data_IF_165802252537
#
_entry.id   IF_165802252537
#
_cell.length_a   1.000
_cell.length_b   1.000
_cell.length_c   1.000
_cell.angle_alpha   90.00
_cell.angle_beta   90.00
_cell.angle_gamma   90.00
#
_symmetry.space_group_name_H-M   'P 1'
#
loop_
_entity.id
_entity.type
_entity.pdbx_description
1 polymer ?
#
# COMPACT_ATOMS: atom_id res chain seq x y z
N UNK A 1 -1.39 18.22 4.92
CA UNK A 1 -0.39 17.34 4.14
C UNK A 1 -0.57 16.11 4.51
N UNK A 2 -0.67 15.07 3.31
CA UNK A 2 -0.52 13.79 3.62
C UNK A 2 0.81 13.21 2.94
N UNK A 3 1.97 12.92 3.97
CA UNK A 3 3.11 12.21 4.32
C UNK A 3 3.22 11.04 2.91
N UNK A 4 3.61 11.24 1.76
CA UNK A 4 4.16 10.85 0.61
C UNK A 4 5.36 10.15 1.53
N UNK A 5 6.03 8.96 1.13
CA UNK A 5 7.01 8.70 1.54
C UNK A 5 8.14 7.93 0.36
N UNK A 6 7.53 7.83 -0.80
CA UNK A 6 8.59 7.88 -1.93
C UNK A 6 7.55 8.99 -3.27
N UNK A 7 8.53 8.48 -4.87
CA UNK A 7 8.23 9.41 -5.40
C UNK A 7 7.64 8.47 -6.47
N UNK A 8 7.09 8.32 -8.19
CA UNK A 8 6.35 7.68 -9.14
C UNK A 8 7.52 8.05 -9.54
N UNK A 9 8.92 8.07 -9.71
CA UNK A 9 10.06 7.77 -10.21
C UNK A 9 10.62 7.06 -9.93
N UNK A 10 10.49 6.57 -8.17
CA UNK A 10 11.53 6.04 -7.66
C UNK A 10 10.85 4.24 -8.00
N UNK A 11 9.31 4.42 -7.77
CA UNK A 11 8.32 3.18 -8.06
C UNK A 11 8.77 2.60 -9.65
N UNK A 12 8.54 3.70 -10.49
CA UNK A 12 8.87 3.34 -11.62
C UNK A 12 10.69 2.80 -11.47
N UNK A 13 11.35 3.13 -11.52
CA UNK A 13 12.77 2.78 -11.15
C UNK A 13 12.86 1.51 -10.74
N UNK A 14 12.00 1.16 -9.68
CA UNK A 14 12.20 0.12 -8.77
C UNK A 14 11.91 -1.29 -9.50
N UNK A 15 10.99 -1.19 -10.42
CA UNK A 15 10.07 -2.06 -11.36
C UNK A 15 11.54 -2.13 -12.56
N UNK A 16 12.20 -1.63 -12.94
CA UNK A 16 13.22 -1.59 -14.14
C UNK A 16 12.23 -1.23 -15.58
N UNK A 17 11.13 -0.61 -15.31
CA UNK A 17 10.60 -0.89 -16.40
C UNK A 17 10.71 0.82 -17.25
N UNK A 18 11.68 1.00 -18.07
CA UNK A 18 12.21 2.26 -19.13
C UNK A 18 10.59 2.56 -19.44
N UNK A 19 9.91 1.62 -20.04
CA UNK A 19 8.44 2.15 -20.83
C UNK A 19 7.30 1.09 -20.10
N UNK A 20 6.72 2.39 -19.11
CA UNK A 20 5.09 1.55 -18.90
C UNK A 20 4.47 1.99 -19.85
N UNK A 21 3.26 0.64 -19.65
CA UNK A 21 2.49 1.57 -21.03
C UNK A 21 1.80 2.23 -20.74
N UNK A 22 1.18 2.95 -22.13
CA UNK A 22 0.65 4.47 -22.21
C UNK A 22 -0.55 4.75 -21.08
N UNK A 23 -1.66 4.02 -20.80
CA UNK A 23 -2.57 4.09 -19.98
C UNK A 23 -2.23 3.59 -18.71
N UNK A 24 -0.87 3.95 -18.14
CA UNK A 24 -0.90 3.75 -16.81
C UNK A 24 -0.42 5.33 -16.68
N UNK A 25 -1.10 5.97 -15.43
CA UNK A 25 -1.00 7.33 -15.24
C UNK A 25 0.01 7.62 -14.55
N UNK A 26 0.98 9.04 -13.98
CA UNK A 26 1.64 9.39 -13.28
C UNK A 26 0.39 9.29 -11.71
N UNK A 27 -0.42 9.89 -11.91
CA UNK A 27 -1.50 10.34 -10.57
C UNK A 27 -2.33 8.22 -10.24
N UNK A 28 -2.18 7.56 -11.19
CA UNK A 28 -2.53 6.14 -10.97
C UNK A 28 -1.93 5.23 -9.61
N UNK A 29 0.04 5.84 -9.87
CA UNK A 29 1.22 5.67 -9.77
C UNK A 29 1.26 6.32 -7.62
N UNK A 30 1.06 7.85 -8.19
CA UNK A 30 0.75 8.92 -6.86
C UNK A 30 -0.55 8.19 -5.74
N UNK A 31 -1.68 7.83 -6.46
CA UNK A 31 -2.99 7.11 -5.82
C UNK A 31 -2.23 5.63 -4.66
N UNK A 32 -1.29 4.94 -5.76
CA UNK A 32 -0.38 3.71 -5.14
C UNK A 32 0.26 3.91 -3.94
N UNK A 33 0.73 5.40 -4.22
CA UNK A 33 1.38 5.95 -2.87
C UNK A 33 1.27 6.04 -1.95
N UNK A 34 0.18 6.82 -1.62
CA UNK A 34 -1.08 7.31 -1.04
C UNK A 34 -1.57 6.15 0.05
N UNK A 35 -2.07 5.46 -0.43
CA UNK A 35 -2.73 4.17 0.15
C UNK A 35 -1.55 3.21 0.93
N UNK A 36 0.31 3.14 0.01
CA UNK A 36 0.97 2.89 0.78
C UNK A 36 1.16 3.47 1.98
N UNK A 37 1.37 4.88 1.76
CA UNK A 37 1.87 5.84 2.61
C UNK A 37 0.77 5.51 4.20
N UNK A 38 -0.37 5.97 3.86
CA UNK A 38 -1.43 5.48 4.43
C UNK A 38 -1.47 4.19 5.68
N UNK A 39 -1.64 3.25 4.71
CA UNK A 39 -1.48 2.10 5.66
C UNK A 39 -0.27 1.70 6.66
N UNK A 40 0.69 2.24 6.13
CA UNK A 40 2.41 2.08 7.05
C UNK A 40 1.88 3.33 8.50
N UNK A 41 1.35 4.39 8.03
CA UNK A 41 0.59 5.29 9.41
C UNK A 41 -0.19 4.89 10.00
N UNK A 42 -1.30 4.16 9.55
CA UNK A 42 -1.88 3.00 10.19
C UNK A 42 -1.21 2.09 11.16
N UNK A 43 -0.18 1.35 10.58
CA UNK A 43 0.49 0.12 11.06
C UNK A 43 1.30 0.75 11.59
N UNK A 44 2.27 1.58 12.02
CA UNK A 44 2.98 2.56 13.12
C UNK A 44 2.11 3.29 14.03
N UNK A 45 0.81 3.24 14.23
CA UNK A 45 0.06 4.08 14.60
C UNK A 45 0.32 5.73 14.72
N UNK A 46 1.11 6.28 13.34
CA UNK A 46 1.84 7.65 13.56
C UNK A 46 0.62 7.92 12.28
N UNK A 47 -0.60 7.90 12.45
CA UNK A 47 -1.44 9.24 11.14
C UNK A 47 -1.18 10.21 11.67
N UNK A 48 -0.77 11.23 10.43
CA UNK A 48 -1.01 12.84 9.93
C UNK A 48 0.68 13.17 10.62
N UNK A 49 1.36 12.58 11.60
CA UNK A 49 2.43 12.87 12.11
C UNK A 49 3.41 12.62 11.05
N UNK A 50 3.08 11.48 10.53
CA UNK A 50 4.74 10.96 9.57
C UNK A 50 6.15 10.22 10.07
N UNK A 51 6.81 10.05 9.29
CA UNK A 51 8.28 10.32 9.98
C UNK A 51 9.35 10.85 9.37
N UNK A 52 9.08 12.17 9.08
CA UNK A 52 9.53 13.27 8.48
C UNK A 52 10.90 13.64 9.71
N UNK A 53 10.49 13.13 11.18
CA UNK A 53 11.31 14.34 12.16
C UNK A 53 12.44 12.80 12.71
N UNK A 54 12.51 11.54 11.84
CA UNK A 54 12.52 10.14 12.18
C UNK A 54 13.86 9.76 11.28
N UNK A 55 14.89 10.01 11.24
CA UNK A 55 15.78 9.86 10.19
C UNK A 55 15.82 8.33 9.67
N UNK A 56 16.07 7.65 11.27
CA UNK A 56 16.95 6.45 11.09
C UNK A 56 15.86 5.39 10.39
N UNK A 57 14.63 5.83 10.24
CA UNK A 57 13.62 4.75 9.78
C UNK A 57 12.73 5.02 8.54
N UNK A 58 13.43 6.27 8.17
CA UNK A 58 12.81 7.13 6.87
C UNK A 58 13.62 5.68 5.86
N UNK A 59 14.62 5.34 5.56
CA UNK A 59 14.74 4.66 4.64
C UNK A 59 13.93 3.60 4.76
N UNK A 60 13.50 2.47 5.93
CA UNK A 60 12.67 1.11 5.90
C UNK A 60 11.27 2.07 5.59
N UNK A 61 10.66 3.28 5.97
CA UNK A 61 9.41 3.70 5.66
C UNK A 61 9.37 3.67 3.86
N UNK A 62 10.22 4.19 3.32
CA UNK A 62 10.37 4.69 2.17
C UNK A 62 10.64 3.58 0.93
N UNK A 63 11.07 2.34 1.94
CA UNK A 63 11.05 1.32 1.22
C UNK A 63 9.71 0.12 1.06
N UNK A 64 9.33 0.38 1.96
CA UNK A 64 7.50 -0.53 2.77
C UNK A 64 7.09 0.23 1.27
N UNK A 65 6.63 1.93 1.51
CA UNK A 65 6.10 2.56 0.76
C UNK A 65 6.41 2.03 -0.94
N UNK A 66 7.39 1.98 -1.10
CA UNK A 66 8.31 1.80 -3.01
C UNK A 66 7.95 0.42 -3.16
N UNK A 67 7.89 -0.77 -2.29
CA UNK A 67 7.73 -2.03 -3.08
C UNK A 67 6.43 -2.39 -2.41
N UNK A 68 5.40 -1.95 -2.14
CA UNK A 68 3.99 -1.90 -2.14
C UNK A 68 3.68 -1.49 -3.70
N UNK A 69 4.02 -0.01 -3.94
CA UNK A 69 3.41 1.03 -4.87
C UNK A 69 3.75 -0.36 -6.30
N UNK A 70 5.26 -0.34 -6.05
CA UNK A 70 5.93 -1.33 -7.33
C UNK A 70 5.21 -2.63 -7.75
N UNK A 71 4.41 -3.00 -6.15
CA UNK A 71 3.90 -4.35 -6.58
C UNK A 71 2.67 -4.06 -7.15
N UNK A 72 1.74 -2.89 -6.85
CA UNK A 72 0.62 -2.81 -7.26
C UNK A 72 0.87 -2.11 -9.38
N UNK A 73 2.04 -1.79 -9.51
CA UNK A 73 2.44 -1.42 -10.87
C UNK A 73 2.79 -2.74 -11.48
N UNK A 74 3.70 -3.65 -11.01
CA UNK A 74 3.27 -5.05 -11.45
C UNK A 74 2.11 -5.92 -12.01
N UNK A 75 1.25 -6.09 -11.19
CA UNK A 75 -0.08 -6.66 -10.93
C UNK A 75 -1.10 -5.91 -11.91
N UNK A 76 -0.71 -4.05 -12.21
CA UNK A 76 -1.54 -3.26 -13.41
C UNK A 76 -1.26 -3.90 -14.31
N UNK A 77 0.21 -4.10 -14.71
CA UNK A 77 0.88 -4.66 -16.07
C UNK A 77 0.76 -5.77 -16.19
N UNK A 78 0.16 -6.66 -15.46
CA UNK A 78 0.39 -8.23 -15.58
C UNK A 78 -0.80 -9.11 -15.63
N UNK A 79 -1.99 -8.09 -15.51
CA UNK A 79 -3.15 -8.33 -15.08
C UNK A 79 -3.92 -8.79 -16.32
N UNK A 80 -4.57 -9.84 -16.65
CA UNK A 80 -5.82 -10.08 -18.42
C UNK A 80 -6.66 -9.22 -18.19
N UNK A 81 -6.89 -7.88 -19.62
CA UNK A 81 -7.40 -7.16 -19.51
C UNK A 81 -7.79 -6.03 -18.79
N UNK A 82 -6.99 -5.04 -18.23
CA UNK A 82 -6.93 -3.79 -18.00
C UNK A 82 -7.86 -3.38 -16.90
N UNK A 83 -8.56 -3.95 -15.86
CA UNK A 83 -8.97 -3.37 -15.05
C UNK A 83 -9.48 -4.51 -14.22
N UNK A 84 -8.34 -4.89 -13.40
CA UNK A 84 -8.79 -5.24 -11.76
C UNK A 84 -8.10 -4.82 -11.08
N UNK A 85 -8.56 -4.57 -10.17
CA UNK A 85 -8.72 -4.37 -8.32
C UNK A 85 -8.47 -5.26 -7.48
N UNK A 86 -7.88 -6.08 -8.22
CA UNK A 86 -7.51 -7.09 -7.62
C UNK A 86 -5.70 -6.82 -7.13
N UNK A 87 -5.05 -6.52 -6.05
CA UNK A 87 -4.10 -6.66 -5.78
C UNK A 87 -3.03 -6.88 -4.60
N UNK A 88 -3.61 -5.70 -3.77
CA UNK A 88 -2.83 -6.14 -2.17
C UNK A 88 -4.06 -5.78 -1.22
N UNK A 89 -4.69 -6.75 -0.64
CA UNK A 89 -5.20 -5.89 0.56
C UNK A 89 -4.66 -5.95 2.13
N UNK A 90 -4.87 -4.73 2.62
CA UNK A 90 -4.79 -3.85 3.79
C UNK A 90 -4.88 -4.57 5.28
N UNK A 91 -4.69 -5.05 5.74
CA UNK A 91 -4.95 -5.01 7.53
C UNK A 91 -3.79 -3.90 8.25
N UNK A 92 -4.66 -3.69 9.72
CA UNK A 92 -3.50 -2.64 10.19
C UNK A 92 -2.46 -3.81 10.22
N UNK A 93 -1.33 -3.17 10.27
CA UNK A 93 0.31 -4.43 10.28
C UNK A 93 0.32 -4.97 9.72
N UNK A 94 -0.57 -5.65 8.61
CA UNK A 94 -0.29 -6.74 8.10
C UNK A 94 -0.70 -6.41 6.60
N UNK A 95 -0.26 -7.09 5.12
CA UNK A 95 -0.99 -7.14 4.15
C UNK A 95 -0.88 -8.30 2.95
N UNK A 96 -1.52 -8.75 2.45
CA UNK A 96 -1.53 -9.42 1.46
C UNK A 96 -1.69 -9.39 -0.12
N UNK A 97 -0.93 -10.05 -1.05
CA UNK A 97 -1.14 -10.08 -2.17
C UNK A 97 -2.00 -10.77 -2.87
N UNK A 98 -3.18 -10.50 -3.80
CA UNK A 98 -3.87 -11.14 -4.45
C UNK A 98 -2.92 -11.72 -5.79
N UNK A 99 -2.73 -13.24 -6.20
CA UNK A 99 -1.90 -13.26 -7.67
C UNK A 99 -2.92 -14.46 -8.38
N UNK A 100 -4.22 -14.15 -8.07
CA UNK A 100 -4.96 -14.52 -8.71
C UNK A 100 -4.95 -14.26 -10.41
N UNK A 101 -5.20 -14.81 -11.35
CA UNK A 101 -4.66 -14.68 -12.56
C UNK A 101 -3.67 -13.42 -13.16
N UNK A 102 -2.54 -13.41 -12.60
CA UNK A 102 -1.58 -12.78 -13.01
C UNK A 102 -0.20 -13.85 -13.99
N UNK A 103 0.40 -13.16 -14.94
CA UNK A 103 1.44 -13.73 -15.54
C UNK A 103 2.37 -14.65 -15.13
N UNK A 104 3.07 -15.65 -15.36
CA UNK A 104 3.74 -16.50 -14.27
C UNK A 104 5.16 -15.42 -14.51
N UNK A 105 5.25 -14.76 -15.44
CA UNK A 105 6.54 -13.77 -14.98
C UNK A 105 6.58 -13.05 -14.17
N UNK A 106 5.23 -12.17 -13.62
CA UNK A 106 5.66 -11.24 -12.83
C UNK A 106 5.02 -11.66 -11.04
N UNK A 107 5.20 -12.74 -11.33
CA UNK A 107 4.93 -13.84 -10.05
C UNK A 107 6.21 -13.78 -8.68
N UNK A 108 7.07 -13.98 -9.30
CA UNK A 108 8.71 -14.10 -8.83
C UNK A 108 8.70 -12.60 -8.48
N UNK A 109 8.79 -11.41 -9.13
CA UNK A 109 8.79 -10.19 -8.89
C UNK A 109 8.59 -9.74 -7.65
N UNK A 110 6.88 -10.25 -8.11
CA UNK A 110 5.99 -9.51 -6.89
C UNK A 110 6.51 -10.14 -5.71
N UNK A 111 6.88 -11.12 -5.70
CA UNK A 111 7.11 -12.01 -4.15
C UNK A 111 8.39 -11.50 -3.77
N UNK A 112 9.29 -11.55 -4.29
CA UNK A 112 10.30 -10.90 -3.79
C UNK A 112 10.28 -9.33 -2.91
N UNK A 113 9.50 -8.56 -4.01
CA UNK A 113 8.78 -7.27 -3.21
C UNK A 113 8.20 -6.99 -1.94
N UNK A 114 7.26 -8.56 -1.77
CA UNK A 114 6.38 -8.82 -0.97
C UNK A 114 6.99 -9.11 0.30
N UNK A 115 8.34 -9.84 0.18
CA UNK A 115 8.80 -10.28 1.29
C UNK A 115 9.72 -9.54 1.72
N UNK A 116 10.11 -8.55 0.78
CA UNK A 116 10.93 -7.34 1.62
C UNK A 116 10.48 -6.47 1.97
N UNK A 117 9.25 -5.98 1.42
CA UNK A 117 7.77 -5.14 2.26
C UNK A 117 7.58 -5.78 3.38
N UNK A 118 7.13 -7.35 3.79
CA UNK A 118 7.34 -8.09 4.98
C UNK A 118 7.87 -7.59 6.16
N UNK A 119 9.43 -7.84 5.61
CA UNK A 119 10.55 -7.73 6.40
C UNK A 119 10.50 -6.24 6.98
N UNK A 120 10.42 -5.39 6.57
CA UNK A 120 10.52 -3.66 6.55
C UNK A 120 9.51 -3.75 7.35
N UNK A 121 8.52 -3.90 7.19
CA UNK A 121 7.21 -3.60 7.86
C UNK A 121 7.50 -3.95 9.64
N UNK A 122 7.91 -5.63 9.45
CA UNK A 122 8.35 -6.02 10.82
C UNK A 122 9.28 -5.40 11.70
N UNK A 123 10.66 -5.13 10.99
CA UNK A 123 11.83 -4.14 10.90
C UNK A 123 10.65 -2.68 11.93
N UNK A 124 10.09 -1.85 11.25
CA UNK A 124 9.88 -0.66 11.66
C UNK A 124 8.55 -1.00 13.07
N UNK A 125 7.91 -2.25 12.80
CA UNK A 125 6.99 -2.81 13.95
C UNK A 125 7.66 -2.64 14.87
N UNK A 126 9.08 -3.50 15.18
CA UNK A 126 10.19 -3.68 16.15
C UNK A 126 10.45 -2.35 16.80
N UNK A 127 11.01 -1.62 15.75
CA UNK A 127 11.76 -0.74 16.41
C UNK A 127 11.32 0.74 16.93
N UNK A 128 9.52 0.47 16.81
CA UNK A 128 8.48 1.02 17.15
C UNK A 128 7.81 0.77 18.59
N UNK A 129 8.16 -0.46 18.62
CA UNK A 129 7.88 -1.31 19.67
C UNK A 129 6.18 -1.67 19.78
N UNK A 130 5.67 -1.62 18.43
CA UNK A 130 4.06 -1.35 17.95
C UNK A 130 4.06 -3.47 17.55
N UNK A 131 3.89 -3.69 18.81
CA UNK A 131 3.75 -5.41 19.41
C UNK A 131 2.57 -5.89 18.53
N UNK A 132 2.77 -7.21 18.00
CA UNK A 132 1.84 -7.60 16.66
C UNK A 132 0.23 -8.21 17.28
N UNK A 133 0.04 -7.31 18.19
CA UNK A 133 -1.74 -6.96 18.53
C UNK A 133 -2.62 -6.56 17.56
N UNK A 134 -3.19 -7.38 17.09
CA UNK A 134 -4.04 -6.88 15.68
C UNK A 134 -4.76 -5.99 15.94
N UNK A 135 -5.31 -5.35 15.16
CA UNK A 135 -6.62 -4.90 15.54
C UNK A 135 -8.05 -5.68 16.01
N UNK A 136 -7.74 -5.71 16.84
CA UNK A 136 -9.24 -5.76 17.09
C UNK A 136 -10.50 -5.18 16.51
N UNK A 137 -10.29 -4.90 15.32
CA UNK A 137 -11.65 -4.56 13.65
C UNK A 137 -12.23 -5.78 14.23
N UNK A 138 -13.74 -5.23 15.04
CA UNK A 138 -15.05 -5.84 15.27
C UNK A 138 -14.99 -7.57 14.24
N UNK A 139 -14.81 -8.43 14.67
CA UNK A 139 -14.96 -9.39 14.10
C UNK A 139 -16.62 -9.50 14.20
N UNK A 140 -17.00 -9.30 12.56
CA UNK A 140 -18.42 -9.60 12.11
C UNK A 140 -19.08 -10.85 12.15
N UNK A 141 -19.58 -10.77 13.90
CA UNK A 141 -20.54 -11.57 14.47
C UNK A 141 -21.88 -11.57 13.18
N UNK A 142 -21.97 -12.71 13.08
CA UNK A 142 -23.07 -13.21 11.73
C UNK A 142 -24.52 -12.56 12.28
N UNK A 143 -24.67 -11.47 12.50
CA UNK A 143 -26.25 -11.05 12.18
C UNK A 143 -25.82 -9.41 13.03
N UNK A 144 -24.73 -9.27 13.09
CA UNK A 144 -24.56 -7.49 12.90
C UNK A 144 -24.25 -6.98 12.09
N UNK A 145 -25.06 -5.62 11.85
CA UNK A 145 -24.74 -4.92 10.69
C UNK A 145 -23.39 -4.47 10.47
N UNK A 146 -22.91 -4.37 9.06
CA UNK A 146 -21.23 -4.00 8.82
C UNK A 146 -21.27 -2.71 9.06
N UNK A 147 -20.35 -2.50 9.67
CA UNK A 147 -19.52 -1.32 10.35
C UNK A 147 -19.63 0.03 8.94
N UNK A 148 -20.24 0.90 8.96
CA UNK A 148 -20.27 1.93 7.64
C UNK A 148 -19.34 2.19 7.76
N UNK A 149 -18.40 2.30 6.80
CA UNK A 149 -17.21 3.14 6.25
C UNK A 149 -18.32 4.06 5.51
N UNK A 150 -17.87 5.65 6.34
CA UNK A 150 -18.21 6.71 6.06
C UNK A 150 -17.06 7.00 5.26
N UNK A 151 -16.87 6.77 3.99
CA UNK A 151 -16.53 7.46 3.15
C UNK A 151 -16.95 9.10 2.57
N UNK A 152 -16.80 9.94 2.77
CA UNK A 152 -17.24 11.51 3.05
C UNK A 152 -18.77 11.69 1.86
N UNK A 153 -19.74 11.65 2.49
CA UNK A 153 -20.83 11.87 1.34
C UNK A 153 -20.53 13.16 0.01
N UNK A 154 -20.33 13.41 -1.04
CA UNK A 154 -20.48 14.54 -1.71
C UNK A 154 -21.69 14.92 -1.27
N UNK A 155 -21.80 16.41 -0.91
CA UNK A 155 -23.03 17.36 -0.62
C UNK A 155 -22.54 18.55 -1.53
N UNK A 156 -23.28 19.18 -2.34
CA UNK A 156 -23.47 20.36 -3.40
C UNK A 156 -23.78 21.19 -2.14
N UNK A 157 -22.68 22.25 -1.58
CA UNK A 157 -22.95 23.23 -0.22
C UNK A 157 -23.61 24.86 -1.72
N UNK A 158 -24.99 24.67 -2.05
CA UNK A 158 -25.61 26.07 -2.33
C UNK A 158 -26.36 26.48 -1.04
N UNK A 159 -25.87 27.86 -1.04
CA UNK A 159 -26.87 28.45 -0.15
C UNK A 159 -28.04 28.50 -0.11
#
# INVERSE_FOLDING_TARGET
MTNEYTTSELVKSRVGSVNLPSDILDSDIQQWIRESSNFIDLSARRIGQGFQATEYIYPTVQQIATDLSAIKLLLRMSGPGKATTAGISYRIGEFSVDKKNIDSSAIDEIEIFENHAKESLAALKNYLGVDAGGFVGGSVVKGCPAPTTNYGGNSPQQP
#
